data_IF_279441385891
#
_entry.id   IF_279441385891
#
_cell.length_a   1.000
_cell.length_b   1.000
_cell.length_c   1.000
_cell.angle_alpha   90.00
_cell.angle_beta   90.00
_cell.angle_gamma   90.00
#
_symmetry.space_group_name_H-M   'P 1'
#
loop_
_entity.id
_entity.type
_entity.pdbx_description
1 polymer ?
#
# COMPACT_ATOMS: atom_id res chain seq x y z
N UNK A 1 -5.23 2.25 -20.04
CA UNK A 1 -5.14 1.52 -19.45
C UNK A 1 -6.25 1.30 -18.35
N UNK A 2 -6.89 0.55 -18.05
CA UNK A 2 -8.20 0.55 -16.91
C UNK A 2 -7.43 0.38 -14.89
N UNK A 3 -7.76 1.14 -14.33
CA UNK A 3 -6.97 1.16 -13.31
C UNK A 3 -7.35 -0.72 -12.54
N UNK A 4 -8.75 -0.81 -12.89
CA UNK A 4 -8.80 -2.27 -12.58
C UNK A 4 -7.75 -3.43 -13.28
N UNK A 5 -7.22 -3.24 -13.91
CA UNK A 5 -6.35 -4.59 -15.08
C UNK A 5 -5.12 -4.86 -14.04
N UNK A 6 -5.13 -3.47 -13.15
CA UNK A 6 -3.74 -3.77 -12.04
C UNK A 6 -3.89 -4.33 -10.91
N UNK A 7 -5.60 -3.21 -10.05
CA UNK A 7 -5.68 -3.43 -8.62
C UNK A 7 -6.64 -4.69 -8.49
N UNK A 8 -6.92 -5.35 -9.80
CA UNK A 8 -7.83 -6.77 -9.76
C UNK A 8 -6.97 -7.91 -10.30
N UNK A 9 -5.62 -7.42 -10.34
CA UNK A 9 -4.62 -8.68 -11.28
C UNK A 9 -4.27 -9.69 -9.54
N UNK A 10 -4.42 -11.29 -9.97
CA UNK A 10 -4.32 -12.32 -9.44
C UNK A 10 -2.93 -11.94 -8.28
N UNK A 11 -1.81 -11.71 -8.76
CA UNK A 11 -0.27 -11.32 -7.83
C UNK A 11 -0.79 -10.59 -6.64
N UNK A 12 -1.22 -8.96 -7.28
CA UNK A 12 -1.82 -8.18 -6.48
C UNK A 12 -2.78 -8.38 -5.46
N UNK A 13 -3.85 -9.26 -5.82
CA UNK A 13 -4.84 -9.54 -4.45
C UNK A 13 -4.34 -10.62 -3.61
N UNK A 14 -3.21 -11.34 -4.44
CA UNK A 14 -3.06 -12.42 -3.31
C UNK A 14 -1.94 -11.81 -2.51
N UNK A 15 -1.26 -10.99 -2.69
CA UNK A 15 -0.34 -9.89 -2.05
C UNK A 15 -1.16 -9.48 -0.67
N UNK A 16 -2.54 -8.49 -0.91
CA UNK A 16 -2.98 -7.98 0.00
C UNK A 16 -3.51 -9.02 0.85
N UNK A 17 -4.32 -10.00 0.52
CA UNK A 17 -4.71 -10.97 1.33
C UNK A 17 -4.08 -11.81 2.25
N UNK A 18 -2.41 -11.93 1.89
CA UNK A 18 -1.76 -12.37 2.27
C UNK A 18 -1.13 -11.17 3.78
N UNK A 19 -1.09 -9.88 3.20
CA UNK A 19 -0.74 -9.00 4.27
C UNK A 19 -1.85 -9.16 5.43
N UNK A 20 -3.00 -8.83 4.71
CA UNK A 20 -4.31 -9.01 5.79
C UNK A 20 -4.33 -10.32 6.33
N UNK A 21 -4.18 -11.46 6.06
CA UNK A 21 -3.89 -12.69 7.21
C UNK A 21 -2.93 -13.00 8.07
N UNK A 22 -1.91 -11.67 7.53
CA UNK A 22 -0.49 -11.36 8.74
C UNK A 22 -1.10 -10.56 9.60
N UNK A 23 -2.10 -9.92 9.37
CA UNK A 23 -2.42 -8.70 10.35
C UNK A 23 -1.87 -7.40 10.38
N UNK A 24 -1.21 -6.88 9.33
CA UNK A 24 -0.15 -6.18 8.81
C UNK A 24 -0.86 -5.12 9.47
N UNK A 25 -2.37 -4.88 9.18
CA UNK A 25 -2.78 -3.17 9.57
C UNK A 25 -2.88 -3.04 11.01
N UNK A 26 -2.84 -4.05 11.58
CA UNK A 26 -2.80 -4.07 13.29
C UNK A 26 -1.57 -3.97 13.83
N UNK A 27 -0.44 -3.78 12.88
CA UNK A 27 0.79 -3.24 13.78
C UNK A 27 0.69 -1.90 13.52
N UNK A 28 2.11 -0.89 14.38
CA UNK A 28 2.08 -0.06 14.66
C UNK A 28 3.15 0.73 13.76
N UNK A 29 2.98 1.34 12.59
CA UNK A 29 4.01 1.79 11.85
C UNK A 29 4.38 3.02 12.21
N UNK A 30 3.58 3.85 12.60
CA UNK A 30 3.33 5.44 12.88
C UNK A 30 3.25 5.95 14.11
N UNK A 31 3.85 6.60 14.40
CA UNK A 31 3.70 8.18 15.75
C UNK A 31 2.23 9.14 15.73
N UNK A 32 2.37 9.08 13.97
CA UNK A 32 0.75 9.66 14.30
C UNK A 32 -0.45 8.84 13.81
N UNK A 33 -1.39 8.79 14.28
CA UNK A 33 -2.49 7.56 14.40
C UNK A 33 -3.69 8.50 14.47
N UNK A 34 -4.68 8.10 13.46
CA UNK A 34 -6.00 8.60 13.74
C UNK A 34 -7.06 7.53 13.14
N UNK A 35 -7.79 7.04 14.71
CA UNK A 35 -8.77 5.95 14.15
C UNK A 35 -7.79 4.78 13.79
N UNK A 36 -8.45 4.06 12.41
CA UNK A 36 -7.40 3.04 11.39
C UNK A 36 -6.04 3.36 11.07
N UNK A 37 -6.27 4.65 10.78
CA UNK A 37 -5.27 5.30 9.95
C UNK A 37 -3.83 5.62 10.42
N UNK A 38 -2.89 5.07 9.77
CA UNK A 38 -1.85 5.62 10.07
C UNK A 38 -0.88 6.45 9.34
N UNK A 39 0.07 7.66 9.83
CA UNK A 39 0.48 8.42 8.71
C UNK A 39 1.33 8.50 8.85
N UNK A 40 2.34 8.34 7.61
CA UNK A 40 3.97 8.06 6.88
C UNK A 40 4.19 8.92 5.65
N UNK A 41 5.84 9.18 6.46
CA UNK A 41 6.46 10.13 5.21
C UNK A 41 7.07 8.90 4.43
N UNK A 42 6.11 8.91 3.18
CA UNK A 42 6.71 8.50 1.85
C UNK A 42 7.44 9.50 1.36
N UNK A 43 8.98 9.34 1.47
CA UNK A 43 10.17 9.92 0.36
C UNK A 43 10.11 9.02 -0.47
N UNK A 44 10.41 9.74 -1.97
CA UNK A 44 10.68 8.69 -3.03
C UNK A 44 11.89 9.96 -3.64
N UNK A 45 12.89 8.98 -3.96
CA UNK A 45 13.90 9.43 -4.75
C UNK A 45 13.82 9.11 -6.29
N UNK A 46 13.40 10.07 -6.40
CA UNK A 46 12.98 10.51 -8.39
C UNK A 46 12.10 10.05 -8.74
N UNK A 47 11.64 10.01 -10.00
CA UNK A 47 10.34 9.52 -10.77
C UNK A 47 9.88 8.88 -12.12
N UNK A 48 10.78 8.77 -12.53
CA UNK A 48 11.02 7.81 -14.23
C UNK A 48 10.05 6.57 -14.40
N UNK A 49 10.77 5.73 -14.91
CA UNK A 49 9.99 4.32 -15.24
C UNK A 49 9.69 3.71 -13.85
N UNK A 50 10.80 3.81 -12.93
CA UNK A 50 10.04 3.60 -11.91
C UNK A 50 9.00 4.02 -10.96
N UNK A 51 8.03 5.01 -11.53
CA UNK A 51 6.88 5.37 -10.59
C UNK A 51 5.57 4.78 -10.66
N UNK A 52 5.84 3.72 -11.47
CA UNK A 52 4.79 2.94 -11.93
C UNK A 52 4.75 1.59 -10.76
N UNK A 53 6.30 1.65 -10.20
CA UNK A 53 5.92 0.21 -9.09
C UNK A 53 5.62 1.15 -7.79
N UNK A 54 5.98 2.51 -7.84
CA UNK A 54 5.70 3.65 -6.77
C UNK A 54 4.00 3.01 -6.15
N UNK A 55 2.87 3.26 -7.22
CA UNK A 55 1.91 3.65 -7.36
C UNK A 55 1.21 2.10 -7.12
N UNK A 56 2.29 1.12 -7.51
CA UNK A 56 1.70 -0.43 -6.50
C UNK A 56 1.75 -0.40 -5.33
N UNK A 57 3.26 0.35 -4.79
CA UNK A 57 3.45 0.25 -3.21
C UNK A 57 2.75 1.39 -2.22
N UNK A 58 2.29 2.55 -2.89
CA UNK A 58 0.92 3.38 -2.28
C UNK A 58 -0.11 2.20 -2.15
N UNK A 59 -0.22 1.78 -3.26
CA UNK A 59 -2.02 1.09 -3.53
C UNK A 59 -1.88 -0.02 -1.94
N UNK A 60 -0.69 -0.81 -1.92
CA UNK A 60 -0.68 -2.08 -1.44
C UNK A 60 -0.74 -1.03 0.56
N UNK A 61 -0.17 0.09 0.77
CA UNK A 61 -0.46 0.82 1.70
C UNK A 61 -1.43 0.89 2.46
N UNK A 62 -2.29 1.56 1.24
CA UNK A 62 -3.56 1.75 1.61
C UNK A 62 -4.74 1.01 2.04
N UNK A 63 -3.74 -0.04 1.56
CA UNK A 63 -5.06 -1.58 1.66
C UNK A 63 -5.08 -2.01 3.05
N UNK A 64 -3.67 -1.41 3.49
CA UNK A 64 -3.29 -1.88 4.87
C UNK A 64 -3.78 -0.51 6.35
N UNK A 65 -4.16 0.27 5.26
CA UNK A 65 -4.50 1.80 6.63
C UNK A 65 -3.39 2.49 6.61
N UNK A 66 -2.18 2.53 5.82
CA UNK A 66 -1.42 3.11 6.18
C UNK A 66 -1.11 4.08 4.90
N UNK A 67 -0.88 5.57 5.19
CA UNK A 67 -1.13 7.10 4.00
C UNK A 67 0.27 7.40 4.74
#
# INVERSE_FOLDING_TARGET
>A
MKVEQFTHEAAVLNIISQLKEEKIYEKEFSDVIDGVHQYVDLVMEGGGVLGVALAGYVYVLEQMNIR
#
